data_IF_835321734158
#
_entry.id   IF_835321734158
#
_cell.length_a   1.000
_cell.length_b   1.000
_cell.length_c   1.000
_cell.angle_alpha   90.00
_cell.angle_beta   90.00
_cell.angle_gamma   90.00
#
_symmetry.space_group_name_H-M   'P 1'
#
loop_
_entity.id
_entity.type
_entity.pdbx_description
1 polymer ?
#
# COMPACT_ATOMS: atom_id res chain seq x y z
N UNK A 1 -4.32 13.16 -10.21
CA UNK A 1 -3.49 13.83 -9.69
C UNK A 1 -4.67 13.46 -8.29
N UNK A 2 -3.90 13.01 -6.99
CA UNK A 2 -4.45 12.77 -6.20
C UNK A 2 -5.08 14.47 -5.28
N UNK A 3 -6.67 14.46 -5.17
CA UNK A 3 -7.15 15.92 -4.86
C UNK A 3 -7.14 15.83 -3.54
N UNK A 4 -6.75 16.93 -2.67
CA UNK A 4 -7.13 17.31 -1.70
C UNK A 4 -8.34 16.66 -0.67
N UNK A 5 -9.30 17.02 -1.56
CA UNK A 5 -10.82 16.45 -1.21
C UNK A 5 -10.48 14.90 -1.04
N UNK A 6 -9.69 13.80 -1.38
CA UNK A 6 -9.61 12.58 -1.48
C UNK A 6 -9.21 12.24 0.15
N UNK A 7 -8.36 12.71 0.75
CA UNK A 7 -7.95 12.82 1.58
C UNK A 7 -8.87 13.87 2.97
N UNK A 8 -9.79 14.33 2.85
CA UNK A 8 -11.05 14.48 3.56
C UNK A 8 -11.83 13.68 3.99
N UNK A 9 -12.59 12.69 3.25
CA UNK A 9 -13.00 12.00 3.69
C UNK A 9 -11.79 11.00 5.16
N UNK A 10 -10.59 10.77 4.83
CA UNK A 10 -9.95 10.19 5.57
C UNK A 10 -9.60 11.08 7.04
N UNK A 11 -9.57 12.21 7.36
CA UNK A 11 -9.57 13.39 7.85
C UNK A 11 -10.78 13.36 8.87
N UNK A 12 -12.00 13.30 7.93
CA UNK A 12 -13.10 13.48 9.14
C UNK A 12 -13.61 11.99 9.85
N UNK A 13 -12.86 11.07 9.64
CA UNK A 13 -13.16 9.74 10.34
C UNK A 13 -11.88 9.53 11.64
N UNK A 14 -10.49 10.84 11.37
CA UNK A 14 -9.80 10.34 12.33
C UNK A 14 -10.39 10.88 13.45
N UNK A 15 -9.79 9.78 14.45
CA UNK A 15 -10.16 10.44 16.40
C UNK A 15 -8.96 9.86 17.22
N UNK A 16 -8.51 10.52 17.98
CA UNK A 16 -7.54 10.10 18.92
C UNK A 16 -8.42 8.65 19.55
N UNK A 17 -9.39 8.07 19.81
CA UNK A 17 -9.81 7.52 20.81
C UNK A 17 -10.12 5.66 19.84
N UNK A 18 -10.53 5.75 18.77
CA UNK A 18 -10.04 4.55 18.06
C UNK A 18 -9.42 4.99 16.47
N UNK A 19 -7.82 4.36 16.68
CA UNK A 19 -7.03 4.83 15.47
C UNK A 19 -7.73 4.28 14.19
N UNK A 20 -7.16 4.88 13.46
CA UNK A 20 -7.87 4.47 11.77
C UNK A 20 -6.45 3.93 11.43
N UNK A 21 -7.22 2.82 10.73
CA UNK A 21 -5.40 2.29 9.80
C UNK A 21 -6.37 2.58 7.89
N UNK A 22 -5.32 2.99 7.54
CA UNK A 22 -6.01 2.86 5.63
C UNK A 22 -5.40 2.32 5.14
N UNK A 23 -5.89 1.11 4.88
CA UNK A 23 -5.34 -0.16 3.85
C UNK A 23 -5.61 0.57 2.45
N UNK A 24 -4.32 0.64 1.66
CA UNK A 24 -4.13 1.18 0.17
C UNK A 24 -3.95 -0.08 -0.91
N UNK A 25 -5.08 -0.16 -1.54
CA UNK A 25 -4.88 -1.11 -2.42
C UNK A 25 -5.16 -0.90 -3.96
N UNK A 26 -4.36 -1.43 -4.99
CA UNK A 26 -3.82 -1.39 -5.71
C UNK A 26 -3.18 -2.06 -6.98
N UNK A 27 -2.41 -2.07 -7.70
CA UNK A 27 -1.57 -2.75 -8.71
C UNK A 27 -0.06 -1.45 -8.48
N UNK A 28 0.77 -2.36 -9.05
CA UNK A 28 2.19 -1.27 -9.17
C UNK A 28 1.90 0.32 -9.86
N UNK A 29 2.41 1.06 -9.62
CA UNK A 29 2.38 2.33 -10.48
C UNK A 29 0.92 2.95 -10.48
N UNK A 30 -0.02 2.62 -9.48
CA UNK A 30 -1.36 3.18 -8.67
C UNK A 30 -1.31 4.36 -8.27
N UNK A 31 0.05 4.82 -7.88
CA UNK A 31 0.21 6.05 -6.97
C UNK A 31 0.42 5.66 -5.43
N UNK A 32 0.07 4.24 -4.85
CA UNK A 32 -0.28 4.10 -3.70
C UNK A 32 0.67 4.89 -2.63
N UNK A 33 2.05 4.37 -3.11
CA UNK A 33 3.20 5.26 -2.16
C UNK A 33 3.51 6.82 -1.97
N UNK A 34 2.45 7.47 -3.03
CA UNK A 34 2.67 9.11 -2.93
C UNK A 34 1.53 9.13 -1.90
N UNK A 35 0.85 8.83 -2.49
CA UNK A 35 -0.95 8.75 -1.42
C UNK A 35 -0.24 8.24 0.21
N UNK A 36 0.37 7.27 0.30
CA UNK A 36 0.83 7.01 1.87
C UNK A 36 1.51 7.64 2.44
N UNK A 37 2.85 8.33 1.55
CA UNK A 37 3.41 9.21 1.78
C UNK A 37 2.75 10.87 2.82
N UNK A 38 1.69 11.26 1.86
CA UNK A 38 1.02 12.30 2.29
C UNK A 38 -0.02 11.93 3.57
N UNK A 39 -0.59 10.72 3.83
CA UNK A 39 -0.70 10.22 4.72
C UNK A 39 0.35 10.48 6.09
N UNK A 40 1.59 10.48 5.65
CA UNK A 40 3.04 10.18 6.68
C UNK A 40 3.12 11.74 6.92
N UNK A 41 2.95 12.15 6.26
CA UNK A 41 3.13 13.80 6.50
C UNK A 41 2.24 14.68 7.61
N UNK A 42 1.21 14.18 7.30
CA UNK A 42 -0.42 14.24 7.93
C UNK A 42 -0.31 13.68 9.47
N UNK A 43 0.64 12.60 9.63
CA UNK A 43 1.01 12.13 11.14
C UNK A 43 0.31 11.11 11.14
N UNK A 44 0.22 9.90 9.99
CA UNK A 44 0.00 8.36 10.10
C UNK A 44 1.26 8.41 9.98
N UNK A 45 1.27 6.89 10.94
CA UNK A 45 2.92 5.67 10.99
C UNK A 45 2.26 4.48 9.44
N UNK A 46 3.28 5.08 8.53
CA UNK A 46 3.93 3.96 7.55
C UNK A 46 4.59 2.63 7.34
N UNK A 47 3.21 1.50 7.17
CA UNK A 47 4.11 0.56 7.20
C UNK A 47 4.10 0.35 5.35
N UNK A 48 5.16 -0.01 4.91
CA UNK A 48 5.48 -0.60 3.56
C UNK A 48 6.74 -1.73 3.46
N UNK A 49 5.92 -3.03 2.85
CA UNK A 49 6.85 -4.14 2.95
C UNK A 49 8.19 -3.91 2.35
N UNK A 50 8.33 -3.07 1.29
CA UNK A 50 9.44 -2.50 0.12
C UNK A 50 10.48 -1.95 1.00
N UNK A 51 9.67 -1.18 1.64
CA UNK A 51 10.92 0.20 2.10
C UNK A 51 11.65 -1.11 3.24
N UNK A 52 10.55 -1.84 4.20
CA UNK A 52 11.36 -2.65 5.48
C UNK A 52 12.34 -3.67 4.39
N UNK A 53 12.23 -4.70 3.44
CA UNK A 53 13.10 -4.96 2.76
C UNK A 53 14.54 -4.15 2.15
N UNK A 54 13.78 -3.26 1.89
CA UNK A 54 15.33 -2.25 1.52
C UNK A 54 16.05 -1.92 2.50
N UNK A 55 15.47 -1.48 4.03
CA UNK A 55 16.63 -1.10 5.28
C UNK A 55 17.02 -2.05 5.61
N UNK A 56 16.82 -3.38 5.54
CA UNK A 56 17.05 -4.27 6.36
C UNK A 56 17.70 -5.25 5.44
N UNK A 57 17.49 -5.30 3.58
CA UNK A 57 18.33 -6.48 3.37
C UNK A 57 18.68 -5.95 1.75
N UNK A 58 18.88 -4.42 1.40
CA UNK A 58 19.19 -3.96 0.80
C UNK A 58 18.78 -3.94 -0.23
N UNK A 59 19.38 -3.92 -1.78
CA UNK A 59 18.55 -3.74 -2.89
C UNK A 59 18.52 -5.10 -3.52
N UNK A 60 17.16 -5.28 -4.05
CA UNK A 60 16.56 -5.96 -4.91
C UNK A 60 17.33 -6.70 -5.97
N UNK A 61 18.23 -7.65 -6.27
CA UNK A 61 19.13 -8.33 -7.52
C UNK A 61 20.24 -7.30 -7.84
N UNK A 62 20.65 -6.99 -6.51
CA UNK A 62 22.25 -6.35 -6.37
C UNK A 62 23.02 -6.54 -4.51
N UNK A 63 21.73 -6.45 -3.81
CA UNK A 63 22.36 -6.94 -2.49
C UNK A 63 21.94 -8.09 -2.57
N UNK A 64 21.19 -8.72 -2.73
CA UNK A 64 20.33 -9.87 -2.38
C UNK A 64 19.93 -10.17 -3.67
N UNK A 65 20.12 -12.21 -4.03
CA UNK A 65 19.32 -12.49 -4.87
C UNK A 65 18.27 -12.52 -5.18
N UNK A 66 17.30 -12.48 -6.14
CA UNK A 66 16.30 -12.58 -6.80
C UNK A 66 15.25 -13.88 -6.41
N UNK A 67 16.06 -14.71 -5.92
CA UNK A 67 15.52 -15.93 -5.59
C UNK A 67 15.13 -16.33 -4.21
N UNK A 68 15.64 -14.51 -2.87
CA UNK A 68 15.03 -14.27 -2.05
C UNK A 68 14.17 -13.40 -1.62
N UNK A 69 13.60 -12.63 -2.67
CA UNK A 69 12.48 -11.19 -2.69
C UNK A 69 11.21 -12.28 -2.04
N UNK A 70 10.67 -13.75 -1.97
CA UNK A 70 9.45 -14.16 -1.78
C UNK A 70 9.70 -14.64 0.03
N UNK A 71 11.02 -14.85 0.28
CA UNK A 71 11.31 -15.39 1.68
C UNK A 71 11.34 -13.48 2.32
N UNK A 72 11.89 -12.83 1.79
CA UNK A 72 12.04 -11.62 2.76
C UNK A 72 10.92 -10.55 2.85
N UNK A 73 9.82 -10.70 1.93
CA UNK A 73 8.56 -10.52 1.56
C UNK A 73 8.09 -10.86 2.81
N UNK A 74 7.93 -12.17 3.06
CA UNK A 74 7.20 -12.59 4.15
C UNK A 74 7.51 -12.77 5.07
N UNK A 75 9.03 -12.60 5.72
CA UNK A 75 9.59 -12.24 6.66
C UNK A 75 9.42 -10.59 6.76
N UNK A 76 9.02 -9.71 6.22
CA UNK A 76 8.82 -8.18 6.31
C UNK A 76 7.17 -7.88 6.53
N UNK A 77 6.36 -9.08 5.49
CA UNK A 77 5.21 -8.39 6.06
C UNK A 77 4.90 -9.25 7.79
N UNK A 78 5.21 -10.56 7.87
CA UNK A 78 5.12 -11.22 9.45
C UNK A 78 5.56 -9.64 10.39
N UNK A 79 7.06 -9.08 10.14
CA UNK A 79 6.64 -8.10 10.90
C UNK A 79 6.24 -6.92 11.41
N UNK A 80 5.67 -6.08 10.06
CA UNK A 80 5.39 -5.04 9.85
C UNK A 80 3.57 -5.84 10.70
N UNK A 81 2.93 -6.92 9.99
CA UNK A 81 1.71 -7.01 10.79
C UNK A 81 1.64 -6.94 12.15
N UNK A 82 2.79 -7.54 13.40
CA UNK A 82 3.53 -7.34 15.02
C UNK A 82 3.12 -5.73 15.19
N UNK A 83 3.92 -5.11 14.24
CA UNK A 83 4.06 -3.95 14.41
C UNK A 83 2.30 -3.32 14.18
N UNK A 84 2.03 -3.21 13.49
CA UNK A 84 0.13 -3.03 13.51
C UNK A 84 -0.33 -2.89 14.62
N UNK A 85 -0.61 -4.27 15.26
CA UNK A 85 -0.97 -4.47 16.31
C UNK A 85 -1.14 -3.75 17.21
N UNK A 86 0.22 -3.52 17.75
CA UNK A 86 1.09 -2.87 18.53
C UNK A 86 0.78 -0.99 18.37
N UNK A 87 0.81 -0.57 17.17
CA UNK A 87 0.59 1.29 16.68
C UNK A 87 -0.66 0.92 17.07
N UNK A 88 -1.46 0.09 16.58
CA UNK A 88 -3.32 0.60 16.85
C UNK A 88 -3.19 0.29 18.54
N UNK A 89 -2.84 -0.59 19.25
CA UNK A 89 -2.68 -0.58 20.57
C UNK A 89 -2.60 0.89 21.31
N UNK A 90 -1.19 0.88 20.68
CA UNK A 90 -1.02 2.65 21.25
C UNK A 90 -1.17 3.50 20.59
N UNK A 91 -2.81 3.51 19.81
CA UNK A 91 -3.51 4.62 19.33
C UNK A 91 -3.24 5.56 18.69
N UNK A 92 -1.93 4.65 17.49
CA UNK A 92 -1.11 5.26 16.45
C UNK A 92 -2.14 5.44 15.20
N UNK A 93 -1.97 6.60 14.22
CA UNK A 93 -2.92 6.76 13.40
C UNK A 93 -1.89 5.68 12.15
N UNK A 94 -2.52 5.30 11.35
CA UNK A 94 -1.78 4.05 10.88
C UNK A 94 -1.94 3.58 9.16
N UNK A 95 -1.42 4.16 7.77
CA UNK A 95 -1.40 3.95 6.76
C UNK A 95 -0.23 1.68 5.92
N UNK A 96 -1.12 1.40 5.56
CA UNK A 96 -0.79 0.31 5.56
C UNK A 96 -0.17 0.14 3.53
N UNK A 97 0.98 0.78 3.46
CA UNK A 97 1.51 0.83 1.64
C UNK A 97 1.51 -0.49 1.15
N UNK A 98 0.56 -1.82 1.12
CA UNK A 98 0.71 -2.94 0.64
C UNK A 98 -0.36 -3.15 -0.68
N UNK A 99 -0.02 -3.69 -1.62
CA UNK A 99 -0.81 -4.08 -2.90
C UNK A 99 -2.31 -4.55 -2.70
N UNK A 100 -2.67 -5.26 -1.38
CA UNK A 100 -3.59 -6.36 -0.77
C UNK A 100 -4.55 -6.79 -2.46
N UNK A 101 -3.81 -7.33 -2.46
CA UNK A 101 -4.04 -8.24 -3.63
C UNK A 101 -5.66 -8.78 -4.67
N UNK A 102 -5.86 -9.80 -3.20
CA UNK A 102 -6.86 -10.33 -3.50
C UNK A 102 -8.27 -10.01 -2.14
N UNK A 103 -9.19 -10.47 -2.30
CA UNK A 103 -10.12 -9.96 -1.08
C UNK A 103 -10.06 -10.92 0.23
N UNK A 104 -9.46 -11.86 0.54
CA UNK A 104 -9.06 -13.16 1.33
C UNK A 104 -8.05 -12.16 2.29
N UNK A 105 -6.88 -11.48 1.87
CA UNK A 105 -5.82 -11.07 2.26
C UNK A 105 -6.09 -9.54 2.64
N UNK A 106 -7.45 -8.86 2.26
CA UNK A 106 -7.75 -7.53 2.44
C UNK A 106 -8.86 -7.80 3.80
N UNK A 107 -9.73 -8.95 4.04
CA UNK A 107 -10.80 -9.59 4.94
C UNK A 107 -10.00 -9.93 6.10
N UNK A 108 -8.76 -10.50 6.26
CA UNK A 108 -7.80 -10.60 7.00
C UNK A 108 -6.87 -9.75 7.96
N UNK A 109 -6.63 -8.96 7.05
CA UNK A 109 -6.43 -7.32 7.19
C UNK A 109 -7.57 -6.67 8.28
N UNK A 110 -8.65 -6.62 7.51
CA UNK A 110 -9.63 -5.98 8.30
C UNK A 110 -9.71 -6.56 9.35
N UNK A 111 -9.78 -7.88 10.25
CA UNK A 111 -10.21 -8.80 10.89
C UNK A 111 -9.35 -8.33 11.98
N UNK A 112 -8.07 -8.40 11.68
CA UNK A 112 -6.56 -7.88 12.45
C UNK A 112 -6.71 -6.68 12.95
N UNK A 113 -7.15 -5.57 12.53
CA UNK A 113 -7.12 -4.33 12.95
C UNK A 113 -8.89 -4.38 13.74
N UNK A 114 -9.51 -4.74 13.33
CA UNK A 114 -10.99 -4.77 14.35
C UNK A 114 -10.71 -5.59 15.70
N UNK A 115 -10.07 -6.56 15.37
CA UNK A 115 -9.71 -7.54 16.93
C UNK A 115 -8.69 -6.77 17.89
N UNK A 116 -7.70 -5.81 17.19
CA UNK A 116 -7.19 -5.24 17.83
C UNK A 116 -7.44 -3.83 18.28
N UNK A 117 -8.89 -3.15 18.18
CA UNK A 117 -9.29 -2.11 18.63
C UNK A 117 -9.30 -1.06 17.61
N UNK A 118 -9.26 -1.19 16.59
CA UNK A 118 -8.94 0.08 15.26
C UNK A 118 -10.33 -0.34 14.32
N UNK A 119 -10.08 0.73 13.48
CA UNK A 119 -11.31 0.86 12.64
C UNK A 119 -10.38 1.30 11.13
N UNK A 120 -10.58 0.14 9.46
CA UNK A 120 -10.08 0.71 8.88
C UNK A 120 -10.91 1.62 7.87
N UNK A 121 -10.48 1.48 6.28
CA UNK A 121 -10.98 2.49 5.41
C UNK A 121 -9.97 1.47 3.91
N UNK A 122 -10.59 0.91 3.17
CA UNK A 122 -9.94 0.54 2.42
C UNK A 122 -9.48 1.42 0.76
N UNK A 123 -8.89 2.16 0.49
CA UNK A 123 -8.59 2.73 -0.24
C UNK A 123 -8.10 2.05 -1.81
N UNK A 124 -8.88 2.53 -3.19
CA UNK A 124 -8.61 1.55 -4.02
C UNK A 124 -8.32 2.61 -4.71
N UNK A 125 -7.04 3.11 -5.78
CA UNK A 125 -6.27 3.50 -6.41
C UNK A 125 -6.86 3.51 -7.68
N UNK A 126 -7.74 3.84 -8.53
CA UNK A 126 -8.05 3.28 -10.31
C UNK A 126 -7.18 4.34 -11.09
N UNK A 127 -6.26 3.65 -11.76
CA UNK A 127 -5.77 4.63 -12.58
C UNK A 127 -6.07 4.23 -13.87
N UNK A 128 -5.95 4.54 -15.50
CA UNK A 128 -6.12 4.37 -16.67
C UNK A 128 -5.19 4.03 -16.92
N UNK A 129 -5.00 2.63 -18.09
CA UNK A 129 -4.02 1.46 -18.44
C UNK A 129 -3.05 2.42 -18.96
N UNK A 130 -3.27 3.55 -19.84
CA UNK A 130 -2.51 4.60 -21.03
C UNK A 130 -1.53 4.95 -19.73
N UNK A 131 -2.07 5.93 -18.47
CA UNK A 131 -1.34 6.53 -17.54
C UNK A 131 -0.60 5.14 -16.93
N UNK A 132 -1.12 4.44 -16.87
CA UNK A 132 -0.20 3.50 -15.65
C UNK A 132 1.01 3.23 -16.50
N UNK A 133 0.97 2.79 -17.44
CA UNK A 133 2.23 2.26 -18.36
C UNK A 133 3.20 3.86 -18.61
N UNK A 134 2.75 4.78 -18.53
CA UNK A 134 3.88 6.09 -18.53
C UNK A 134 4.47 6.32 -17.24
N UNK A 135 3.45 5.77 -16.50
CA UNK A 135 3.90 5.93 -14.53
C UNK A 135 5.16 5.40 -14.44
N UNK A 136 4.81 3.67 -15.24
CA UNK A 136 6.01 2.99 -15.15
C UNK A 136 7.06 3.22 -15.60
N UNK A 137 7.22 3.51 -16.94
CA UNK A 137 8.20 4.11 -17.88
C UNK A 137 9.19 5.10 -16.78
N UNK A 138 8.66 6.25 -15.82
CA UNK A 138 9.14 7.12 -15.15
C UNK A 138 9.82 6.12 -13.92
N UNK A 139 8.63 5.53 -13.37
CA UNK A 139 8.81 4.64 -12.21
C UNK A 139 10.34 3.93 -12.66
N UNK A 140 10.47 3.18 -12.87
CA UNK A 140 11.48 1.91 -13.89
C UNK A 140 13.20 2.45 -13.83
N UNK A 141 12.88 4.41 -14.18
CA UNK A 141 14.20 5.09 -13.92
C UNK A 141 14.94 5.64 -12.52
N UNK A 142 14.14 5.09 -12.06
CA UNK A 142 14.44 5.93 -10.14
C UNK A 142 15.21 4.58 -9.80
N UNK A 143 15.66 5.19 -8.34
CA UNK A 143 16.73 3.97 -7.60
C UNK A 143 16.37 4.23 -6.25
N UNK A 144 15.44 3.71 -5.74
CA UNK A 144 14.71 4.12 -4.75
C UNK A 144 14.04 2.58 -4.19
N UNK A 145 13.48 2.08 -2.67
CA UNK A 145 12.81 1.15 -2.30
C UNK A 145 11.33 0.86 -2.92
N UNK A 146 11.08 1.88 -3.71
CA UNK A 146 9.80 1.69 -4.79
C UNK A 146 9.97 1.29 -5.84
N UNK A 147 11.17 1.43 -6.65
CA UNK A 147 11.39 1.53 -7.82
C UNK A 147 11.64 0.40 -8.56
N UNK A 148 11.15 -1.06 -7.97
CA UNK A 148 11.64 -2.03 -8.42
C UNK A 148 10.78 -2.51 -9.81
N UNK A 149 11.62 -2.29 -11.06
CA UNK A 149 11.40 -2.46 -12.34
C UNK A 149 10.37 -3.67 -12.77
N UNK A 150 9.47 -3.00 -13.41
CA UNK A 150 8.18 -4.12 -13.97
C UNK A 150 8.50 -4.09 -15.26
N UNK A 151 8.20 -4.72 -16.12
CA UNK A 151 7.90 -5.23 -17.16
C UNK A 151 6.61 -4.93 -18.05
N UNK A 152 6.41 -5.01 -19.14
CA UNK A 152 5.10 -5.36 -19.75
C UNK A 152 4.31 -6.50 -19.69
N UNK A 153 5.01 -7.72 -19.54
CA UNK A 153 4.60 -9.12 -19.07
C UNK A 153 4.23 -9.06 -17.82
N UNK A 154 5.17 -8.43 -17.11
CA UNK A 154 4.96 -8.33 -15.55
C UNK A 154 3.73 -7.72 -15.18
N UNK A 155 3.49 -6.40 -15.69
CA UNK A 155 2.43 -5.92 -15.45
C UNK A 155 1.16 -6.48 -16.31
N UNK A 156 1.23 -7.03 -17.42
CA UNK A 156 0.12 -7.75 -18.01
C UNK A 156 -0.55 -8.54 -16.78
N UNK A 157 0.54 -9.29 -16.35
CA UNK A 157 0.24 -10.24 -15.58
C UNK A 157 -0.36 -10.19 -14.08
N UNK A 158 -0.03 -8.59 -13.68
CA UNK A 158 -0.35 -7.49 -12.50
C UNK A 158 -1.64 -7.43 -12.57
N UNK A 159 -2.35 -7.36 -13.56
CA UNK A 159 -3.47 -6.72 -14.33
C UNK A 159 -4.51 -7.72 -14.11
N UNK A 160 -4.00 -9.09 -14.85
CA UNK A 160 -4.84 -10.33 -14.76
C UNK A 160 -5.23 -10.89 -13.37
N UNK A 161 -4.08 -10.93 -12.49
CA UNK A 161 -4.38 -11.67 -11.22
C UNK A 161 -4.70 -10.70 -10.19
N UNK A 162 -4.81 -9.31 -10.07
CA UNK A 162 -5.35 -8.24 -8.91
C UNK A 162 -6.74 -8.14 -8.73
N UNK A 163 -7.36 -9.05 -7.91
CA UNK A 163 -8.80 -9.11 -7.70
C UNK A 163 -9.23 -7.30 -7.31
N UNK A 164 -10.01 -6.85 -8.30
CA UNK A 164 -10.22 -5.36 -8.18
C UNK A 164 -11.54 -5.55 -6.80
N UNK A 165 -11.82 -4.63 -5.94
CA UNK A 165 -12.15 -4.67 -4.65
C UNK A 165 -13.75 -4.21 -5.11
N UNK A 166 -14.47 -5.19 -4.51
CA UNK A 166 -16.19 -4.58 -4.81
C UNK A 166 -17.28 -5.02 -4.03
N UNK A 167 -17.97 -4.30 -3.01
CA UNK A 167 -18.32 -4.24 -2.27
C UNK A 167 -17.94 -4.49 -0.98
N UNK A 168 -16.57 -4.03 -0.78
CA UNK A 168 -15.36 -4.68 0.25
C UNK A 168 -15.96 -3.37 0.89
N UNK A 169 -16.48 -2.10 1.24
CA UNK A 169 -16.20 -1.04 1.77
C UNK A 169 -15.52 0.08 1.24
N UNK A 170 -14.84 -0.43 0.63
CA UNK A 170 -13.88 0.67 -0.24
C UNK A 170 -14.17 1.79 -1.02
N UNK A 171 -13.56 3.06 -1.09
CA UNK A 171 -13.43 3.87 -1.12
C UNK A 171 -12.73 4.19 -2.63
N UNK A 172 -13.29 4.14 -3.47
CA UNK A 172 -12.66 4.44 -4.87
C UNK A 172 -12.34 6.20 -5.14
N UNK A 173 -10.45 6.13 -5.58
CA UNK A 173 -10.05 7.72 -5.92
C UNK A 173 -9.54 7.08 -7.43
N UNK A 174 -10.49 8.06 -8.52
CA UNK A 174 -9.51 7.90 -9.63
C UNK A 174 -8.50 8.84 -9.60
N UNK A 175 -7.65 8.58 -9.95
CA UNK A 175 -6.10 9.04 -10.27
C UNK A 175 -5.94 9.16 -11.66
N UNK A 176 -6.32 10.41 -12.24
CA UNK A 176 -6.00 10.41 -13.45
C UNK A 176 -4.59 11.56 -13.51
N UNK A 177 -3.98 11.60 -14.62
CA UNK A 177 -2.90 12.09 -14.98
C UNK A 177 -3.10 13.02 -15.89
N UNK A 178 -3.33 14.37 -15.43
CA UNK A 178 -3.62 15.46 -16.66
C UNK A 178 -2.49 16.25 -17.19
#
# INVERSE_FOLDING_TARGET
>A
MVRKDDFDIIYRERNDLTPLVVMMCGVAGFGKTTFSQQLEIEGFVRLSIDEEIWATKGRYGIDFPIAKFEEYKKDAESKLRNLLIKLIHDKQQVVIDFSFWDRVRRDQYKKIIEDSGGKWKLIYLKVHPDDLRERLKLRNKRFDANSFPISEELLTSYLKGFEIPNGEGEIVIENETY
#
